data_IF_344430803666
#
_entry.id   IF_344430803666
#
_cell.length_a   1.000
_cell.length_b   1.000
_cell.length_c   1.000
_cell.angle_alpha   90.00
_cell.angle_beta   90.00
_cell.angle_gamma   90.00
#
_symmetry.space_group_name_H-M   'P 1'
#
loop_
_entity.id
_entity.type
_entity.pdbx_description
1 polymer ?
#
# COMPACT_ATOMS: atom_id res chain seq x y z
N UNK A 1 26.57 -40.81 -25.81
CA UNK A 1 25.93 -41.84 -24.93
C UNK A 1 25.85 -41.80 -23.45
N UNK A 2 24.91 -41.17 -22.84
CA UNK A 2 24.54 -40.92 -21.59
C UNK A 2 23.09 -40.05 -21.41
N UNK A 3 22.37 -41.43 -20.71
CA UNK A 3 20.78 -41.46 -20.89
C UNK A 3 20.13 -40.25 -19.93
N UNK A 4 19.37 -39.66 -20.39
CA UNK A 4 18.14 -39.02 -19.68
C UNK A 4 17.18 -39.94 -18.53
N UNK A 5 17.13 -39.60 -17.36
CA UNK A 5 15.85 -40.89 -16.68
C UNK A 5 14.42 -40.03 -17.26
N UNK A 6 13.31 -40.66 -17.74
CA UNK A 6 12.18 -40.23 -17.47
C UNK A 6 11.13 -39.78 -15.81
N UNK A 7 10.97 -38.98 -15.95
CA UNK A 7 9.46 -38.33 -15.75
C UNK A 7 8.40 -39.78 -15.75
N UNK A 8 8.14 -39.81 -14.36
CA UNK A 8 6.79 -40.50 -13.79
C UNK A 8 6.07 -39.14 -13.35
N UNK A 9 4.94 -39.76 -14.67
CA UNK A 9 3.37 -39.12 -14.24
C UNK A 9 2.62 -39.90 -12.98
N UNK A 10 2.30 -39.12 -12.02
CA UNK A 10 1.37 -39.47 -11.48
C UNK A 10 -0.65 -38.90 -11.32
N UNK A 11 -1.09 -39.81 -12.06
CA UNK A 11 -2.17 -39.43 -12.43
C UNK A 11 -3.19 -39.64 -11.39
N UNK A 12 -3.24 -38.94 -10.43
CA UNK A 12 -4.34 -38.97 -9.38
C UNK A 12 -5.73 -38.44 -9.62
N UNK A 13 -6.81 -39.07 -9.86
CA UNK A 13 -8.16 -38.67 -10.23
C UNK A 13 -8.70 -38.34 -9.25
N UNK A 14 -8.64 -36.94 -8.47
CA UNK A 14 -9.44 -36.96 -7.37
C UNK A 14 -11.43 -36.40 -8.50
N UNK A 15 -12.13 -36.93 -7.87
CA UNK A 15 -13.40 -36.44 -8.03
C UNK A 15 -13.83 -35.42 -7.67
N UNK A 16 -14.59 -34.56 -8.01
CA UNK A 16 -15.01 -33.20 -8.45
C UNK A 16 -16.99 -33.55 -7.62
N UNK A 17 -16.37 -32.78 -6.22
CA UNK A 17 -18.09 -32.76 -5.60
C UNK A 17 -17.99 -31.32 -5.52
N UNK A 18 -19.60 -31.61 -6.11
CA UNK A 18 -20.22 -30.10 -6.29
C UNK A 18 -20.74 -29.56 -4.40
N UNK A 19 -20.51 -28.18 -4.37
CA UNK A 19 -21.10 -27.39 -3.41
C UNK A 19 -21.85 -26.38 -3.80
N UNK A 20 -23.31 -26.82 -3.57
CA UNK A 20 -24.41 -25.20 -4.10
C UNK A 20 -24.02 -24.24 -3.58
N UNK A 21 -24.50 -22.93 -3.93
CA UNK A 21 -24.93 -22.09 -3.15
C UNK A 21 -26.17 -21.48 -2.55
N UNK A 22 -26.59 -21.65 -1.02
CA UNK A 22 -27.81 -20.99 -0.72
C UNK A 22 -28.12 -19.86 -0.31
N UNK A 23 -28.89 -19.53 -1.26
CA UNK A 23 -30.36 -18.52 -0.60
C UNK A 23 -30.45 -17.62 0.39
N UNK A 24 -30.28 -16.39 -0.24
CA UNK A 24 -31.45 -15.16 0.00
C UNK A 24 -32.00 -15.59 1.29
N UNK A 25 -31.87 -13.72 1.75
CA UNK A 25 -32.53 -13.32 2.57
C UNK A 25 -33.28 -11.79 2.40
N UNK A 26 -34.18 -11.38 1.32
CA UNK A 26 -34.75 -10.28 1.71
C UNK A 26 -35.14 -9.47 2.84
N UNK A 27 -34.86 -8.66 3.04
CA UNK A 27 -35.57 -8.03 4.43
C UNK A 27 -36.37 -6.43 3.24
N UNK A 28 -37.25 -6.63 2.85
CA UNK A 28 -38.43 -4.78 2.80
C UNK A 28 -38.54 -4.49 3.98
N UNK A 29 -38.64 -3.71 3.84
CA UNK A 29 -39.51 -2.52 4.98
C UNK A 29 -38.92 -1.27 5.43
N UNK A 30 -38.88 -0.13 4.94
CA UNK A 30 -40.44 0.69 5.13
C UNK A 30 -40.46 1.84 6.08
N UNK A 31 -39.99 2.78 5.43
CA UNK A 31 -40.78 4.25 6.14
C UNK A 31 -40.23 5.38 5.66
N UNK A 32 -41.81 6.13 5.41
CA UNK A 32 -42.46 7.11 4.67
C UNK A 32 -42.16 8.57 5.53
N UNK A 33 -42.30 9.39 5.17
CA UNK A 33 -43.13 10.96 5.89
C UNK A 33 -41.68 12.05 6.42
N UNK A 34 -41.89 13.38 5.32
CA UNK A 34 -42.69 14.16 6.36
C UNK A 34 -42.13 15.33 5.37
N UNK A 35 -42.89 16.31 4.15
CA UNK A 35 -42.47 17.34 4.03
C UNK A 35 -42.92 18.83 4.90
N UNK A 36 -42.36 19.53 5.14
CA UNK A 36 -42.96 21.42 5.75
C UNK A 36 -42.73 21.80 3.92
N UNK A 37 -43.42 22.58 4.05
CA UNK A 37 -43.92 23.88 3.64
C UNK A 37 -43.47 25.27 4.01
N UNK A 38 -43.02 26.06 3.21
CA UNK A 38 -42.20 26.93 3.98
C UNK A 38 -42.23 28.16 3.05
N UNK A 39 -42.65 28.67 2.58
CA UNK A 39 -42.53 30.38 1.93
C UNK A 39 -42.30 31.22 2.91
N UNK A 40 -41.03 32.18 2.44
CA UNK A 40 -40.92 33.67 2.38
C UNK A 40 -40.18 34.25 1.48
N UNK A 41 -40.51 34.79 0.16
CA UNK A 41 -39.89 35.79 -0.41
C UNK A 41 -38.94 36.71 -0.04
N UNK A 42 -37.56 37.40 -0.22
CA UNK A 42 -36.93 38.49 -0.14
C UNK A 42 -37.15 38.77 -1.22
N UNK A 43 -37.60 40.20 -1.87
CA UNK A 43 -37.12 40.84 -2.86
C UNK A 43 -35.85 40.90 -3.63
N UNK A 44 -35.90 40.91 -5.07
CA UNK A 44 -35.44 40.90 -6.25
C UNK A 44 -34.65 41.92 -6.12
N UNK A 45 -33.16 42.55 -5.78
CA UNK A 45 -33.10 43.29 -6.72
C UNK A 45 -32.25 43.21 -8.16
N UNK A 46 -32.62 44.15 -8.79
CA UNK A 46 -32.31 44.07 -10.46
C UNK A 46 -30.82 44.50 -10.53
N UNK A 47 -30.03 43.87 -10.22
CA UNK A 47 -28.71 43.83 -10.84
C UNK A 47 -28.64 44.08 -12.29
N UNK A 48 -28.20 45.61 -12.84
CA UNK A 48 -27.25 45.22 -13.93
C UNK A 48 -26.48 44.37 -14.68
N UNK A 49 -27.38 43.99 -15.88
CA UNK A 49 -26.38 42.64 -16.72
C UNK A 49 -25.74 43.27 -17.54
N UNK A 50 -24.09 43.88 -17.63
CA UNK A 50 -23.26 44.10 -18.34
C UNK A 50 -22.01 43.79 -18.11
N UNK A 51 -21.35 43.58 -17.00
CA UNK A 51 -19.77 43.60 -16.80
C UNK A 51 -19.18 42.18 -16.24
N UNK A 52 -19.75 41.39 -15.40
CA UNK A 52 -19.62 40.48 -15.18
C UNK A 52 -18.41 39.45 -15.69
N UNK A 53 -18.70 38.96 -17.08
CA UNK A 53 -17.98 37.99 -17.62
C UNK A 53 -16.68 37.91 -17.75
N UNK A 54 -15.70 39.22 -17.50
CA UNK A 54 -14.13 39.35 -17.79
C UNK A 54 -13.55 38.59 -16.27
N UNK A 55 -13.93 38.88 -15.17
CA UNK A 55 -14.18 38.27 -13.99
C UNK A 55 -13.71 36.99 -13.70
N UNK A 56 -14.89 36.34 -14.17
CA UNK A 56 -14.56 34.57 -13.95
C UNK A 56 -13.59 34.00 -14.90
N UNK A 57 -13.08 34.38 -16.01
CA UNK A 57 -11.76 33.88 -16.52
C UNK A 57 -10.43 33.90 -15.90
N UNK A 58 -9.92 35.31 -14.94
CA UNK A 58 -9.11 35.38 -14.25
C UNK A 58 -9.10 34.37 -12.99
N UNK A 59 -10.03 34.10 -12.44
CA UNK A 59 -10.03 32.95 -10.95
C UNK A 59 -9.67 31.97 -11.94
N UNK A 60 -9.92 31.40 -12.68
CA UNK A 60 -10.19 29.81 -13.50
C UNK A 60 -8.55 29.64 -13.81
N UNK A 61 -7.58 30.91 -14.06
CA UNK A 61 -6.44 30.33 -14.62
C UNK A 61 -5.49 30.55 -13.55
N UNK A 62 -5.95 31.40 -12.17
CA UNK A 62 -5.28 31.54 -10.71
C UNK A 62 -5.10 30.28 -10.00
N UNK A 63 -6.31 29.21 -10.45
CA UNK A 63 -6.56 28.41 -9.70
C UNK A 63 -5.60 27.14 -10.35
N UNK A 64 -5.17 26.93 -11.29
CA UNK A 64 -4.71 26.11 -12.59
C UNK A 64 -3.46 26.57 -11.80
N UNK A 65 -2.55 27.73 -12.01
CA UNK A 65 -1.56 27.47 -11.71
C UNK A 65 -0.95 27.52 -10.35
N UNK A 66 -1.97 27.64 -9.44
CA UNK A 66 -1.96 27.54 -7.98
C UNK A 66 -1.74 25.79 -7.92
N UNK A 67 -2.64 24.87 -8.58
CA UNK A 67 -2.69 23.76 -8.62
C UNK A 67 -1.15 22.69 -9.44
N UNK A 68 -0.54 23.54 -10.15
CA UNK A 68 0.73 23.49 -10.98
C UNK A 68 1.97 23.58 -9.99
N UNK A 69 1.72 24.86 -9.51
CA UNK A 69 3.05 25.04 -8.27
C UNK A 69 3.08 23.74 -7.05
N UNK A 70 1.56 23.40 -6.27
CA UNK A 70 1.62 22.22 -5.75
C UNK A 70 2.29 21.39 -6.43
N UNK A 71 2.03 20.88 -7.27
CA UNK A 71 2.52 19.56 -8.42
C UNK A 71 4.11 19.62 -8.01
N UNK A 72 5.05 21.02 -8.63
CA UNK A 72 6.17 21.24 -8.60
C UNK A 72 6.90 20.85 -7.72
N UNK A 73 6.41 21.79 -6.40
CA UNK A 73 7.03 21.92 -4.99
C UNK A 73 6.74 19.85 -4.75
N UNK A 74 5.82 18.78 -4.90
CA UNK A 74 5.75 18.10 -4.75
C UNK A 74 6.46 17.27 -5.40
N UNK A 75 7.22 17.36 -6.47
CA UNK A 75 7.85 16.28 -7.68
C UNK A 75 9.34 16.64 -7.30
N UNK A 76 9.54 18.05 -7.08
CA UNK A 76 10.81 18.66 -5.75
C UNK A 76 11.29 17.78 -4.39
N UNK A 77 10.11 17.40 -3.64
CA UNK A 77 9.95 16.97 -2.75
C UNK A 77 10.50 15.74 -2.71
N UNK A 78 9.86 14.67 -3.57
CA UNK A 78 10.06 13.47 -3.98
C UNK A 78 11.38 13.36 -4.62
N UNK A 79 12.19 14.16 -5.34
CA UNK A 79 13.04 14.27 -5.97
C UNK A 79 14.31 14.34 -4.84
N UNK A 80 13.66 15.07 -3.89
CA UNK A 80 15.22 15.29 -2.87
C UNK A 80 15.34 14.21 -2.02
N UNK A 81 13.95 13.52 -1.36
CA UNK A 81 13.71 12.07 -0.97
C UNK A 81 14.58 11.15 -1.62
N UNK A 82 14.33 11.11 -2.83
CA UNK A 82 14.97 10.06 -3.52
C UNK A 82 16.46 10.25 -3.73
N UNK A 83 16.77 11.67 -3.64
CA UNK A 83 18.52 11.79 -4.08
C UNK A 83 19.31 11.35 -2.55
N UNK A 84 18.39 12.17 -2.07
CA UNK A 84 18.89 11.53 -0.03
C UNK A 84 18.90 9.90 -0.28
N UNK A 85 17.86 9.04 -0.66
CA UNK A 85 17.99 7.58 -0.34
C UNK A 85 19.02 7.20 -0.91
N UNK A 86 19.61 8.00 -2.33
CA UNK A 86 20.33 6.80 -3.39
C UNK A 86 21.55 7.63 -2.71
N UNK A 87 22.06 8.65 -2.11
CA UNK A 87 23.21 9.22 -1.70
C UNK A 87 23.94 8.07 -0.06
N UNK A 88 22.33 7.53 0.50
CA UNK A 88 22.79 6.79 1.95
C UNK A 88 24.44 6.10 1.66
N UNK A 89 25.56 6.22 2.39
CA UNK A 89 26.49 5.93 2.43
C UNK A 89 26.82 4.12 2.07
N UNK A 90 27.41 3.98 1.23
CA UNK A 90 28.03 2.43 1.09
C UNK A 90 28.96 1.91 1.99
N UNK A 91 29.45 3.33 2.95
CA UNK A 91 30.69 2.72 3.56
C UNK A 91 30.13 1.95 5.15
N UNK A 92 28.90 2.28 5.31
CA UNK A 92 28.16 2.21 6.70
C UNK A 92 27.21 0.60 7.18
N UNK A 93 26.82 -0.08 5.81
CA UNK A 93 26.89 -1.09 5.31
C UNK A 93 27.29 -1.88 4.35
N UNK A 94 27.61 -3.10 4.32
CA UNK A 94 28.43 -4.04 3.30
C UNK A 94 26.73 -4.31 2.80
N UNK A 95 26.89 -4.15 1.18
CA UNK A 95 26.30 -4.42 0.16
C UNK A 95 25.68 -5.66 0.11
N UNK A 96 26.17 -6.83 0.67
CA UNK A 96 25.81 -8.27 1.05
C UNK A 96 25.51 -8.66 1.86
N UNK A 97 25.54 -7.98 3.26
CA UNK A 97 25.01 -8.09 4.53
C UNK A 97 23.49 -8.59 4.05
N UNK A 98 22.70 -9.51 4.65
CA UNK A 98 21.27 -9.44 4.79
C UNK A 98 20.44 -8.28 5.55
N UNK A 99 19.26 -7.63 4.87
CA UNK A 99 18.73 -6.83 5.82
C UNK A 99 17.85 -7.99 7.07
N UNK A 100 18.16 -7.35 7.77
CA UNK A 100 17.61 -7.87 9.62
C UNK A 100 16.61 -7.93 9.87
N UNK A 101 15.71 -9.14 10.37
CA UNK A 101 14.72 -9.53 9.96
C UNK A 101 13.31 -8.80 10.54
N UNK A 102 13.58 -7.46 11.18
CA UNK A 102 12.25 -6.93 11.30
C UNK A 102 11.97 -5.83 10.02
N UNK A 103 13.58 -5.29 9.22
CA UNK A 103 13.34 -4.71 8.28
C UNK A 103 12.86 -5.86 7.39
N UNK A 104 12.90 -6.67 6.93
CA UNK A 104 12.35 -7.61 6.39
C UNK A 104 10.54 -7.79 6.45
N UNK A 105 10.38 -7.95 7.82
CA UNK A 105 8.73 -7.46 8.50
C UNK A 105 8.32 -7.08 7.96
N UNK A 106 8.43 -5.68 8.19
CA UNK A 106 8.05 -4.51 8.05
C UNK A 106 7.72 -4.15 6.69
N UNK A 107 8.51 -4.40 5.69
CA UNK A 107 8.23 -4.91 4.13
C UNK A 107 7.42 -5.53 3.91
N UNK A 108 7.51 -6.80 4.48
CA UNK A 108 6.05 -7.54 3.96
C UNK A 108 4.55 -6.73 4.65
N UNK A 109 4.64 -6.31 5.70
CA UNK A 109 3.52 -5.73 6.31
C UNK A 109 2.76 -4.50 4.77
N UNK A 110 4.10 -3.88 4.49
CA UNK A 110 3.77 -2.79 3.30
C UNK A 110 3.30 -3.49 2.43
N UNK A 111 4.05 -4.63 2.02
CA UNK A 111 3.51 -5.51 0.39
C UNK A 111 2.22 -6.04 0.40
N UNK A 112 1.57 -6.83 1.73
CA UNK A 112 0.98 -7.74 1.93
C UNK A 112 -0.51 -7.06 2.76
N UNK A 113 -0.33 -5.65 3.14
CA UNK A 113 -1.42 -5.32 3.78
C UNK A 113 -1.53 -4.12 3.22
N UNK A 114 -0.69 -3.19 2.50
CA UNK A 114 -0.95 -1.69 2.26
C UNK A 114 -0.37 -1.50 0.61
N UNK A 115 0.36 -2.16 -0.44
CA UNK A 115 0.64 -2.11 -1.41
C UNK A 115 1.97 -2.62 -2.06
N UNK A 116 1.67 -3.99 -2.77
CA UNK A 116 2.77 -4.45 -3.57
C UNK A 116 3.45 -3.40 -4.70
N UNK A 117 3.02 -2.29 -4.60
CA UNK A 117 3.59 -1.04 -5.62
C UNK A 117 3.62 0.19 -4.85
N UNK A 118 4.45 0.53 -4.62
CA UNK A 118 4.91 1.50 -3.45
C UNK A 118 5.34 2.33 -4.48
N UNK A 119 5.36 3.84 -4.47
CA UNK A 119 6.08 4.71 -5.52
C UNK A 119 7.12 5.18 -5.18
N UNK A 120 8.03 6.01 -6.00
CA UNK A 120 9.08 6.75 -5.68
C UNK A 120 9.36 7.20 -4.31
N UNK A 121 8.26 7.72 -3.97
CA UNK A 121 8.59 8.40 -2.64
C UNK A 121 8.51 7.85 -1.53
N UNK A 122 7.07 6.88 -1.33
CA UNK A 122 7.27 5.58 -0.14
C UNK A 122 8.42 4.67 -0.25
N UNK A 123 8.96 4.46 -1.67
CA UNK A 123 10.27 3.67 -1.25
C UNK A 123 11.77 4.70 -0.93
N UNK A 124 11.65 5.77 -1.10
CA UNK A 124 12.62 6.53 -0.77
C UNK A 124 12.66 6.71 0.96
N UNK A 125 11.30 6.81 1.07
CA UNK A 125 11.20 6.90 2.76
C UNK A 125 11.21 5.61 3.75
N UNK A 126 11.10 4.83 2.82
CA UNK A 126 11.23 3.20 3.58
C UNK A 126 13.12 2.93 3.48
N UNK A 127 13.64 3.34 2.80
CA UNK A 127 15.29 3.44 2.47
C UNK A 127 15.63 4.28 3.60
N UNK A 128 15.29 5.16 3.28
CA UNK A 128 15.80 6.66 4.57
C UNK A 128 15.44 5.81 6.24
N UNK A 129 14.34 5.31 6.44
CA UNK A 129 14.40 4.95 7.44
C UNK A 129 14.92 3.44 8.00
N UNK A 130 15.11 2.82 6.94
CA UNK A 130 15.84 1.05 7.27
C UNK A 130 17.60 1.70 7.39
N UNK A 131 17.75 3.10 6.80
CA UNK A 131 19.31 3.45 6.49
C UNK A 131 20.27 2.16 5.52
N UNK A 132 19.33 2.62 4.19
CA UNK A 132 19.12 1.37 3.57
C UNK A 132 19.38 1.63 1.89
N UNK A 133 19.82 1.32 1.04
CA UNK A 133 19.67 1.82 0.01
C UNK A 133 18.65 1.74 -1.14
N UNK A 134 18.18 3.21 -1.68
CA UNK A 134 16.96 2.67 -2.31
C UNK A 134 16.81 1.86 -3.44
N UNK A 135 17.41 1.11 -3.96
CA UNK A 135 17.34 0.13 -4.94
C UNK A 135 17.26 -1.18 -4.32
N UNK A 136 17.75 -1.73 -3.06
CA UNK A 136 17.72 -2.78 -2.31
C UNK A 136 16.28 -3.16 -2.13
N UNK A 137 15.06 -1.68 -1.41
CA UNK A 137 14.09 -1.86 -1.20
C UNK A 137 13.31 -1.60 -2.86
N UNK A 138 13.76 -1.12 -3.85
CA UNK A 138 12.81 -1.31 -4.79
C UNK A 138 13.19 -2.91 -5.70
N UNK A 139 14.04 -3.32 -5.82
CA UNK A 139 14.38 -4.62 -6.08
C UNK A 139 13.74 -6.16 -5.03
N UNK A 140 13.68 -5.81 -3.59
CA UNK A 140 12.71 -6.13 -3.01
C UNK A 140 11.41 -6.23 -2.88
N UNK A 141 10.74 -5.36 -3.48
CA UNK A 141 9.30 -5.18 -4.11
C UNK A 141 9.16 -5.85 -5.33
N UNK A 142 9.83 -6.05 -6.07
CA UNK A 142 10.00 -6.48 -7.81
C UNK A 142 10.02 -7.92 -7.40
N UNK A 143 11.38 -8.04 -6.38
CA UNK A 143 11.37 -9.71 -6.50
C UNK A 143 10.02 -10.30 -5.59
N UNK A 144 9.36 -9.37 -4.80
CA UNK A 144 8.33 -10.25 -4.14
C UNK A 144 7.32 -10.43 -5.33
N UNK A 145 6.81 -9.47 -5.90
CA UNK A 145 5.88 -9.54 -7.24
C UNK A 145 6.15 -10.42 -8.03
N UNK A 146 7.57 -10.90 -8.36
CA UNK A 146 7.57 -12.56 -9.30
C UNK A 146 7.44 -13.50 -8.47
N UNK A 147 7.65 -13.51 -6.99
CA UNK A 147 7.60 -15.06 -6.62
C UNK A 147 6.36 -15.18 -6.00
N UNK A 148 5.47 -13.95 -6.28
CA UNK A 148 3.86 -14.20 -5.96
C UNK A 148 3.30 -14.88 -7.12
N UNK A 149 3.70 -14.33 -8.13
CA UNK A 149 3.41 -14.89 -9.68
C UNK A 149 3.71 -15.60 -9.85
N UNK A 150 5.17 -16.36 -9.23
CA UNK A 150 5.79 -17.82 -9.72
C UNK A 150 4.44 -18.50 -8.44
N UNK A 151 4.07 -18.49 -7.50
CA UNK A 151 3.21 -18.86 -5.92
C UNK A 151 2.18 -19.45 -6.82
N UNK A 152 1.29 -18.17 -7.09
CA UNK A 152 0.04 -18.40 -8.42
C UNK A 152 -0.27 -19.42 -9.18
N UNK A 153 0.91 -19.55 -10.11
CA UNK A 153 1.12 -20.46 -11.46
C UNK A 153 1.30 -22.17 -10.86
N UNK A 154 1.86 -21.95 -9.74
CA UNK A 154 2.12 -23.37 -8.94
C UNK A 154 0.76 -23.86 -8.38
N UNK A 155 -0.20 -22.80 -7.81
CA UNK A 155 -1.27 -22.93 -7.24
C UNK A 155 -2.28 -23.15 -7.89
N UNK A 156 -2.78 -23.00 -9.20
CA UNK A 156 -3.46 -22.88 -10.18
C UNK A 156 -2.68 -23.48 -11.52
N UNK A 157 -2.12 -24.09 -11.59
CA UNK A 157 -1.42 -24.88 -13.08
C UNK A 157 -2.20 -24.76 -14.25
N UNK A 158 -3.28 -24.78 -14.27
CA UNK A 158 -4.19 -24.74 -15.54
C UNK A 158 -5.51 -23.74 -15.28
N UNK A 159 -4.99 -22.57 -14.57
CA UNK A 159 -6.11 -21.64 -14.96
C UNK A 159 -5.18 -20.73 -15.94
N UNK A 160 -6.22 -20.67 -17.26
CA UNK A 160 -5.64 -19.57 -18.01
C UNK A 160 -5.61 -18.07 -17.85
N UNK A 161 -6.32 -17.58 -16.61
CA UNK A 161 -6.63 -16.37 -16.32
C UNK A 161 -4.56 -15.82 -16.04
N UNK A 162 -4.47 -14.99 -16.96
CA UNK A 162 -3.31 -14.26 -16.46
C UNK A 162 -3.24 -13.82 -15.22
N UNK A 163 -2.36 -14.05 -13.96
CA UNK A 163 -2.25 -13.54 -12.76
C UNK A 163 -1.78 -11.74 -13.17
N UNK A 164 -2.83 -11.00 -12.26
CA UNK A 164 -2.45 -9.31 -12.37
C UNK A 164 -2.83 -9.24 -11.45
N UNK A 165 -1.64 -9.21 -10.20
CA UNK A 165 -1.62 -8.57 -8.91
C UNK A 165 -2.34 -7.13 -8.89
N UNK A 166 -1.81 -6.44 -9.95
CA UNK A 166 -2.35 -4.90 -10.18
C UNK A 166 -3.33 -4.89 -10.38
N UNK A 167 -4.93 -5.97 -10.83
CA UNK A 167 -6.09 -5.88 -11.17
C UNK A 167 -7.12 -5.81 -9.72
N UNK A 168 -6.11 -6.73 -8.89
CA UNK A 168 -6.73 -6.66 -7.41
C UNK A 168 -6.50 -5.45 -6.56
N UNK A 169 -6.04 -4.84 -6.88
CA UNK A 169 -5.65 -3.32 -6.14
C UNK A 169 -6.50 -2.19 -6.21
N UNK A 170 -6.70 -0.89 -5.49
CA UNK A 170 -7.67 -0.30 -5.34
C UNK A 170 -6.91 0.91 -5.72
N UNK A 171 -7.30 1.44 -7.35
CA UNK A 171 -6.86 2.70 -7.40
C UNK A 171 -6.80 3.90 -6.60
N UNK A 172 -6.17 4.76 -6.10
CA UNK A 172 -6.47 5.81 -5.08
C UNK A 172 -5.61 7.40 -5.85
N UNK A 173 -5.90 8.21 -5.02
CA UNK A 173 -5.37 9.73 -5.36
C UNK A 173 -4.42 9.98 -4.21
N UNK A 174 -3.35 9.59 -3.81
CA UNK A 174 -2.75 10.23 -2.58
C UNK A 174 -1.72 11.68 -3.12
N UNK A 175 -2.31 12.67 -2.16
CA UNK A 175 -1.74 14.07 -3.08
C UNK A 175 -0.91 14.33 -4.22
N UNK A 176 -2.27 14.06 -5.04
CA UNK A 176 -1.90 13.78 -6.17
C UNK A 176 -1.01 13.12 -7.00
N UNK A 177 -0.61 11.84 -6.51
CA UNK A 177 0.06 10.56 -7.33
C UNK A 177 -1.21 9.56 -7.47
N UNK A 178 -1.24 8.69 -8.39
CA UNK A 178 -1.65 7.61 -8.31
C UNK A 178 -1.40 6.24 -8.01
N UNK A 179 -1.54 5.97 -6.68
CA UNK A 179 -1.03 4.82 -6.10
C UNK A 179 -2.04 3.36 -6.25
N UNK A 180 -1.84 2.48 -6.06
CA UNK A 180 -2.60 1.20 -5.61
C UNK A 180 -2.55 0.37 -4.83
N UNK A 181 -3.65 0.54 -3.92
CA UNK A 181 -3.56 -0.01 -2.39
C UNK A 181 -4.67 -1.56 -2.45
N UNK A 182 -4.22 -1.91 -1.27
CA UNK A 182 -4.98 -3.41 -0.99
C UNK A 182 -6.36 -3.24 -0.64
N UNK A 183 -7.68 -3.83 -0.89
CA UNK A 183 -8.86 -3.65 -0.15
C UNK A 183 -8.38 -3.32 1.08
N UNK A 184 -7.74 -4.26 1.62
CA UNK A 184 -8.06 -4.33 3.33
C UNK A 184 -7.41 -3.10 3.93
N UNK A 185 -6.39 -2.24 3.42
CA UNK A 185 -5.83 -1.14 3.52
C UNK A 185 -7.13 -0.02 3.47
N UNK A 186 -8.17 0.02 2.11
CA UNK A 186 -9.54 1.11 2.04
C UNK A 186 -10.13 0.64 2.72
N UNK A 187 -10.14 -0.39 3.27
CA UNK A 187 -11.52 -0.94 4.68
C UNK A 187 -10.79 -0.25 5.87
N UNK A 188 -9.72 -0.38 6.03
CA UNK A 188 -9.04 0.49 7.41
C UNK A 188 -9.21 1.80 7.32
N UNK A 189 -8.99 2.74 6.37
CA UNK A 189 -8.62 3.87 6.58
C UNK A 189 -9.34 4.62 5.02
N UNK A 190 -9.58 5.29 4.73
CA UNK A 190 -10.65 6.02 3.85
C UNK A 190 -9.52 6.78 2.68
N UNK A 191 -9.82 7.09 1.57
CA UNK A 191 -8.77 7.24 0.66
C UNK A 191 -8.32 8.88 0.81
N UNK A 192 -8.88 9.92 1.55
CA UNK A 192 -8.86 11.31 2.42
C UNK A 192 -7.72 11.12 2.85
N UNK A 193 -7.99 10.31 3.94
CA UNK A 193 -6.68 10.11 4.93
C UNK A 193 -5.12 9.92 4.33
N UNK A 194 -5.26 8.70 3.28
CA UNK A 194 -4.02 8.82 2.98
C UNK A 194 -2.77 9.60 2.39
N UNK A 195 -1.71 10.01 3.01
CA UNK A 195 -0.94 10.66 2.75
C UNK A 195 0.58 10.09 2.96
N UNK A 196 1.32 11.08 2.33
CA UNK A 196 2.74 10.02 2.74
C UNK A 196 2.82 10.43 4.32
N UNK A 197 2.83 11.27 4.59
CA UNK A 197 3.39 11.10 6.50
C UNK A 197 2.19 10.05 6.89
N UNK A 198 1.07 9.88 6.60
CA UNK A 198 0.28 8.83 7.19
C UNK A 198 0.87 7.92 7.00
N UNK A 199 1.39 7.30 5.87
CA UNK A 199 1.90 6.21 5.02
C UNK A 199 3.11 5.31 6.18
N UNK A 200 4.01 7.06 6.65
CA UNK A 200 5.09 7.10 7.47
C UNK A 200 5.03 6.58 9.11
N UNK A 201 3.68 7.39 9.28
CA UNK A 201 3.44 6.86 10.87
C UNK A 201 3.20 5.47 10.82
N UNK A 202 1.84 4.79 10.30
CA UNK A 202 2.03 3.62 10.06
C UNK A 202 2.97 2.67 9.96
N UNK A 203 4.58 2.42 9.06
CA UNK A 203 5.73 2.29 9.24
C UNK A 203 6.26 2.21 10.41
N UNK A 204 6.26 3.33 10.67
CA UNK A 204 7.24 3.36 11.98
C UNK A 204 6.47 2.91 13.47
N UNK A 205 5.12 3.01 13.58
CA UNK A 205 4.27 2.39 14.62
C UNK A 205 4.69 0.68 14.52
N UNK A 206 4.14 0.64 13.31
CA UNK A 206 4.84 -1.09 13.29
C UNK A 206 6.11 -2.00 13.51
N UNK A 207 7.45 -1.08 12.56
CA UNK A 207 8.95 -1.01 13.02
C UNK A 207 8.83 -0.87 14.82
N UNK A 208 8.57 0.11 15.49
CA UNK A 208 8.20 0.30 16.72
C UNK A 208 7.91 -0.89 17.52
N UNK A 209 6.44 -1.47 17.04
CA UNK A 209 6.68 -2.82 18.00
C UNK A 209 7.21 -4.13 17.64
N UNK A 210 7.31 -3.91 16.41
CA UNK A 210 8.58 -5.33 15.74
C UNK A 210 9.55 -5.33 16.74
N UNK A 211 10.26 -4.07 17.37
CA UNK A 211 11.59 -4.09 17.91
C UNK A 211 11.03 -4.02 19.56
N UNK A 212 10.00 -4.05 19.70
CA UNK A 212 10.27 -4.08 21.46
C UNK A 212 9.12 -5.21 21.25
N UNK A 213 8.71 -6.27 20.63
CA UNK A 213 8.56 -7.53 20.47
C UNK A 213 9.82 -8.44 20.56
N UNK A 214 10.39 -8.18 19.96
CA UNK A 214 11.72 -8.54 19.49
C UNK A 214 13.17 -8.50 20.55
N UNK A 215 13.01 -7.46 21.52
CA UNK A 215 13.67 -6.96 22.59
C UNK A 215 12.59 -8.14 23.95
N UNK A 216 11.74 -8.01 23.97
CA UNK A 216 11.04 -8.60 25.18
C UNK A 216 11.24 -10.03 25.14
N UNK A 217 11.24 -10.91 23.76
CA UNK A 217 11.38 -11.83 23.53
C UNK A 217 13.05 -12.41 23.71
N UNK A 218 14.46 -11.59 23.58
CA UNK A 218 16.02 -11.88 24.08
C UNK A 218 15.54 -12.33 25.48
N UNK A 219 14.53 -10.93 26.27
CA UNK A 219 15.32 -10.86 28.04
C UNK A 219 13.88 -11.71 27.87
N UNK A 220 13.27 -12.99 27.70
CA UNK A 220 12.39 -13.91 28.20
C UNK A 220 13.58 -15.18 27.96
N UNK A 221 14.18 -15.23 26.81
CA UNK A 221 15.15 -15.94 26.67
C UNK A 221 17.04 -16.18 27.21
N UNK A 222 16.89 -15.10 27.82
CA UNK A 222 18.08 -14.76 28.59
C UNK A 222 18.02 -15.00 29.90
N UNK A 223 16.44 -14.35 30.51
CA UNK A 223 16.24 -15.09 31.71
C UNK A 223 15.98 -16.72 31.91
N UNK A 224 15.76 -17.16 31.18
CA UNK A 224 15.17 -19.02 30.91
C UNK A 224 16.89 -19.21 30.86
N UNK A 225 17.69 -18.81 30.12
CA UNK A 225 19.46 -19.22 30.47
C UNK A 225 19.41 -19.12 31.52
N UNK A 226 19.57 -18.05 32.21
CA UNK A 226 20.21 -18.06 33.41
C UNK A 226 19.44 -18.96 34.97
N UNK A 227 18.24 -19.31 34.52
CA UNK A 227 17.69 -20.21 35.29
C UNK A 227 18.30 -21.85 35.42
N UNK A 228 18.47 -21.89 33.95
CA UNK A 228 19.07 -23.16 33.22
C UNK A 228 20.34 -23.49 34.71
N UNK A 229 21.09 -22.08 33.98
CA UNK A 229 22.37 -22.33 34.65
C UNK A 229 22.59 -22.15 36.07
N UNK A 230 21.60 -21.90 36.67
CA UNK A 230 21.41 -21.83 38.32
C UNK A 230 21.09 -22.96 39.09
N UNK A 231 20.10 -24.59 38.08
CA UNK A 231 19.99 -25.52 38.37
C UNK A 231 21.20 -26.49 38.22
N UNK A 232 22.69 -25.85 37.53
CA UNK A 232 23.44 -27.14 37.39
C UNK A 232 24.41 -26.38 38.38
#
# INVERSE_FOLDING_TARGET
MTDSPASSYYSMDISSDCFEPGQEADTSLGSATTYPPGSSSPTRPTFHHGEKKKKAKGAKNAQKMSKQLDRVARDAHVRALKHKALNINKAQRPSKAPAPDHQRDVLRMVFEQMTPYPDDAWIAKLALHFNCRYDKIKNWFSNNRQKDAAEFRVSYPHSQSKYDLAATLVPITCEGRELRMRPSAMAACPEADWTDNFFYEVVLIHDFRLLVKERNERLRLDAASMMLDMRT
#
